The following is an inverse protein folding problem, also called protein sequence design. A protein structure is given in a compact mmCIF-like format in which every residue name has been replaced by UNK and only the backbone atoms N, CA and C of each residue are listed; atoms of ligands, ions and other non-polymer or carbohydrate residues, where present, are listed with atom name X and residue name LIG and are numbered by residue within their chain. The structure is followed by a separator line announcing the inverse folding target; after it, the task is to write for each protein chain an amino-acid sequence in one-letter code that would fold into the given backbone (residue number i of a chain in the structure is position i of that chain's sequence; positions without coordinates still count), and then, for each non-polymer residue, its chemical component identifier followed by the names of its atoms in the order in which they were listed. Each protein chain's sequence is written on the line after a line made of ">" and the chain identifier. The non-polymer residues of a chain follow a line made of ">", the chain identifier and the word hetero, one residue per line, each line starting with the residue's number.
data_IF_050290978137
#
_entry.id   IF_050290978137
#
_cell.length_a   1.000
_cell.length_b   1.000
_cell.length_c   1.000
_cell.angle_alpha   90.00
_cell.angle_beta   90.00
_cell.angle_gamma   90.00
#
_symmetry.space_group_name_H-M   'P 1'
#
loop_
_entity.id
_entity.type
_entity.pdbx_description
1 polymer ?
#
# COMPACT_ATOMS: atom_id res chain seq x y z
N UNK A 1 11.16 -16.77 -12.77
CA UNK A 1 11.76 -14.89 -12.62
C UNK A 1 10.11 -14.58 -12.51
N UNK A 2 10.11 -13.56 -11.85
CA UNK A 2 8.50 -13.01 -11.61
C UNK A 2 7.90 -12.58 -12.64
N UNK A 3 6.66 -12.84 -12.83
CA UNK A 3 6.11 -12.06 -13.92
C UNK A 3 5.85 -10.67 -13.77
N UNK A 4 5.54 -10.35 -11.64
CA UNK A 4 4.87 -8.61 -12.28
C UNK A 4 6.05 -7.92 -12.21
N UNK A 5 5.89 -6.99 -12.70
CA UNK A 5 7.16 -6.00 -13.15
C UNK A 5 7.96 -5.10 -11.47
N UNK A 6 8.81 -4.86 -11.64
CA UNK A 6 9.25 -4.24 -10.53
C UNK A 6 8.93 -2.97 -10.39
N UNK A 7 8.70 -2.64 -8.92
CA UNK A 7 7.84 -1.53 -8.33
C UNK A 7 8.18 -0.27 -9.18
N UNK A 8 9.68 0.12 -8.56
CA UNK A 8 10.90 0.74 -8.77
C UNK A 8 11.08 1.32 -10.26
N UNK A 9 10.67 0.33 -10.78
CA UNK A 9 11.00 0.90 -12.89
C UNK A 9 9.68 1.29 -13.16
N UNK A 10 8.60 1.34 -12.56
CA UNK A 10 7.38 1.46 -12.56
C UNK A 10 6.86 3.25 -12.56
N UNK A 11 6.05 3.42 -14.00
CA UNK A 11 5.74 5.06 -14.36
C UNK A 11 4.55 4.93 -13.99
N UNK A 12 4.14 6.08 -13.09
CA UNK A 12 2.73 6.94 -13.21
C UNK A 12 2.53 7.95 -13.90
N UNK A 13 1.12 7.56 -14.44
CA UNK A 13 0.44 9.07 -15.19
C UNK A 13 -0.46 9.34 -14.88
N UNK A 14 -0.43 10.65 -14.23
CA UNK A 14 -1.73 11.25 -13.31
C UNK A 14 -2.42 12.06 -14.37
N UNK A 15 -3.22 11.90 -15.39
CA UNK A 15 -4.15 12.44 -16.13
C UNK A 15 -5.21 12.12 -15.73
N UNK A 16 -5.75 11.25 -15.28
CA UNK A 16 -7.18 11.18 -14.99
C UNK A 16 -7.87 12.04 -13.96
N UNK A 17 -8.92 12.51 -14.45
CA UNK A 17 -9.68 13.37 -13.46
C UNK A 17 -9.64 12.78 -11.66
N UNK A 18 -10.04 14.51 -11.15
CA UNK A 18 -10.08 13.98 -9.52
C UNK A 18 -11.36 13.40 -9.32
N UNK A 19 -12.07 13.56 -9.95
CA UNK A 19 -13.37 13.07 -9.86
C UNK A 19 -13.81 11.17 -9.55
N UNK A 20 -12.21 10.84 -9.80
CA UNK A 20 -12.35 9.61 -9.63
C UNK A 20 -11.92 8.90 -8.17
N UNK A 21 -11.77 9.84 -7.30
CA UNK A 21 -11.43 9.51 -5.83
C UNK A 21 -12.41 8.52 -5.32
N UNK A 22 -13.76 8.62 -5.50
CA UNK A 22 -14.75 7.62 -4.70
C UNK A 22 -14.19 6.50 -5.09
N UNK A 23 -13.87 5.71 -6.53
CA UNK A 23 -12.98 4.75 -7.18
C UNK A 23 -12.28 4.30 -6.62
N UNK A 24 -11.36 5.02 -6.58
CA UNK A 24 -10.08 4.60 -5.98
C UNK A 24 -10.80 4.74 -3.90
N UNK A 25 -10.80 5.32 -3.89
CA UNK A 25 -11.18 4.92 -2.37
C UNK A 25 -11.83 3.77 -1.94
N UNK A 26 -12.95 3.31 -2.81
CA UNK A 26 -13.59 1.55 -2.60
C UNK A 26 -12.35 0.75 -3.19
N UNK A 27 -11.99 0.72 -4.08
CA UNK A 27 -10.46 0.02 -4.04
C UNK A 27 -9.87 -0.32 -3.11
N UNK A 28 -9.23 0.84 -2.44
CA UNK A 28 -8.36 0.91 -1.29
C UNK A 28 -8.78 0.18 -0.40
N UNK A 29 -10.24 0.76 0.21
CA UNK A 29 -11.30 0.00 1.05
C UNK A 29 -11.17 -1.43 0.89
N UNK A 30 -11.12 -2.27 -0.11
CA UNK A 30 -11.40 -3.56 -0.42
C UNK A 30 -9.76 -4.42 -0.26
N UNK A 31 -8.72 -3.45 -0.29
CA UNK A 31 -7.83 -4.86 -0.40
C UNK A 31 -7.59 -5.50 1.21
N UNK A 32 -7.73 -5.32 2.05
CA UNK A 32 -7.75 -6.02 3.31
C UNK A 32 -8.30 -7.13 2.84
N UNK A 33 -9.81 -7.17 2.49
CA UNK A 33 -10.72 -8.17 1.88
C UNK A 33 -10.23 -9.01 1.38
N UNK A 34 -9.32 -8.95 0.03
CA UNK A 34 -8.90 -9.51 -1.15
C UNK A 34 -7.54 -9.98 -0.87
N UNK A 35 -7.06 -9.07 0.45
CA UNK A 35 -5.86 -9.87 1.33
C UNK A 35 -6.08 -11.24 1.89
N UNK A 36 -7.14 -11.10 2.87
CA UNK A 36 -7.52 -11.95 3.46
C UNK A 36 -7.85 -13.16 2.89
N UNK A 37 -8.55 -13.15 2.13
CA UNK A 37 -9.18 -14.23 1.02
C UNK A 37 -8.06 -15.09 0.37
N UNK A 38 -7.09 -13.83 -0.23
CA UNK A 38 -5.81 -14.57 -0.62
C UNK A 38 -5.16 -15.78 0.15
N UNK A 39 -4.73 -15.61 1.48
CA UNK A 39 -3.85 -16.12 2.33
C UNK A 39 -4.77 -16.92 3.75
N UNK A 40 -6.09 -16.64 3.45
CA UNK A 40 -6.98 -17.39 4.42
C UNK A 40 -6.85 -19.32 4.74
N UNK A 41 -6.55 -20.01 3.30
CA UNK A 41 -6.72 -21.08 2.86
C UNK A 41 -5.06 -21.66 2.74
N UNK A 42 -4.30 -20.67 2.65
CA UNK A 42 -2.73 -21.13 2.57
C UNK A 42 -2.26 -22.26 3.80
N UNK A 43 -1.31 -22.87 3.56
CA UNK A 43 -0.91 -23.38 4.40
C UNK A 43 0.33 -22.72 4.83
N UNK A 44 0.85 -23.25 6.36
CA UNK A 44 1.84 -22.10 6.75
C UNK A 44 3.01 -22.48 6.12
N UNK A 45 3.54 -23.46 5.50
CA UNK A 45 5.11 -23.29 4.94
C UNK A 45 4.66 -21.98 3.59
N UNK A 46 3.77 -22.54 3.04
CA UNK A 46 3.61 -21.44 1.78
C UNK A 46 3.78 -20.02 2.06
N UNK A 47 2.92 -20.15 3.17
CA UNK A 47 3.06 -18.69 3.83
C UNK A 47 4.44 -18.09 4.34
N UNK A 48 4.99 -18.80 4.38
CA UNK A 48 6.68 -18.56 5.08
C UNK A 48 7.80 -18.63 4.69
N UNK A 49 7.43 -19.57 3.15
CA UNK A 49 8.48 -19.74 2.17
C UNK A 49 8.91 -18.42 1.32
N UNK A 50 10.22 -18.78 1.13
CA UNK A 50 10.82 -17.16 0.92
C UNK A 50 11.66 -18.34 -0.77
N UNK A 51 11.50 -17.09 -1.67
CA UNK A 51 12.37 -17.41 -3.04
C UNK A 51 13.67 -16.58 -3.16
N UNK A 52 14.50 -17.05 -2.95
CA UNK A 52 16.10 -16.36 -2.60
C UNK A 52 15.99 -15.58 -1.74
N UNK A 53 16.44 -14.16 -2.01
CA UNK A 53 16.01 -13.21 -1.02
C UNK A 53 14.73 -12.52 -1.22
N UNK A 54 13.87 -12.69 -1.16
CA UNK A 54 12.52 -12.01 -1.68
C UNK A 54 11.62 -12.46 -0.41
N UNK A 55 10.87 -11.64 -0.35
CA UNK A 55 9.88 -11.75 1.31
C UNK A 55 9.01 -12.58 0.95
N UNK A 56 8.55 -13.22 1.79
CA UNK A 56 7.32 -14.36 2.00
C UNK A 56 5.81 -13.48 1.59
N UNK A 57 5.44 -14.51 1.71
CA UNK A 57 3.68 -13.99 1.24
C UNK A 57 2.98 -13.39 2.65
N UNK A 58 3.91 -13.69 3.77
CA UNK A 58 3.74 -12.98 5.28
C UNK A 58 4.24 -11.59 5.31
N UNK A 59 5.87 -11.76 4.48
CA UNK A 59 6.44 -10.72 5.09
C UNK A 59 5.76 -9.38 3.54
N UNK A 60 5.33 -9.61 2.71
CA UNK A 60 4.23 -9.08 1.87
C UNK A 60 2.88 -8.73 2.78
N UNK A 61 2.23 -9.08 3.20
CA UNK A 61 0.85 -8.78 4.08
C UNK A 61 1.62 -7.72 5.19
N UNK A 62 2.63 -7.98 5.61
CA UNK A 62 3.17 -7.24 6.89
C UNK A 62 3.65 -5.88 5.91
N UNK A 63 3.97 -5.98 4.91
CA UNK A 63 4.92 -4.61 4.56
C UNK A 63 3.32 -3.52 3.95
N UNK A 64 2.42 -3.97 3.68
CA UNK A 64 1.33 -3.27 3.56
C UNK A 64 0.90 -2.62 4.79
N UNK A 65 0.58 -3.41 5.49
CA UNK A 65 0.39 -3.13 7.53
C UNK A 65 1.39 -1.49 7.74
N UNK A 66 2.90 -2.22 8.06
CA UNK A 66 4.15 -1.37 8.00
C UNK A 66 3.90 0.40 7.26
N UNK A 67 3.12 0.24 5.87
CA UNK A 67 3.21 1.60 4.93
C UNK A 67 2.24 1.99 5.54
N UNK A 68 1.15 1.89 6.28
CA UNK A 68 -0.47 2.41 6.72
C UNK A 68 0.05 4.11 7.09
N UNK A 69 1.81 4.08 7.83
CA UNK A 69 1.81 5.16 8.72
C UNK A 69 2.17 6.22 7.74
N UNK A 70 3.15 5.84 6.88
CA UNK A 70 3.23 6.51 5.52
C UNK A 70 2.24 7.24 4.97
N UNK A 71 1.25 6.45 4.84
CA UNK A 71 0.11 6.82 3.88
C UNK A 71 -0.91 7.99 4.62
N UNK A 72 -0.61 7.30 6.03
CA UNK A 72 -1.31 9.01 6.80
C UNK A 72 -0.72 9.88 6.56
N UNK A 73 0.21 10.27 7.15
CA UNK A 73 1.52 11.29 6.89
C UNK A 73 1.50 12.20 5.89
N UNK A 74 1.59 11.49 4.77
CA UNK A 74 1.43 12.32 3.98
C UNK A 74 0.21 12.82 3.15
N UNK A 75 -0.92 11.92 3.41
CA UNK A 75 -2.20 12.60 4.14
C UNK A 75 -2.04 13.86 4.54
N UNK A 76 -1.48 14.23 5.93
CA UNK A 76 -1.47 14.99 6.44
C UNK A 76 -0.46 16.38 6.27
N UNK A 77 0.65 16.37 5.03
CA UNK A 77 1.49 17.25 4.11
C UNK A 77 0.22 17.87 3.38
N UNK A 78 -0.49 16.81 2.48
CA UNK A 78 -1.02 17.34 1.37
C UNK A 78 -2.49 18.34 2.33
N UNK A 79 -2.96 18.05 3.78
CA UNK A 79 -3.71 19.22 4.53
C UNK A 79 -3.09 20.56 5.26
N UNK A 80 -1.54 20.60 4.91
CA UNK A 80 -0.61 21.59 5.67
C UNK A 80 -0.10 21.85 4.70
N UNK A 81 -0.65 21.72 3.52
CA UNK A 81 -0.24 22.41 2.26
C UNK A 81 1.23 22.35 1.94
N UNK A 82 1.89 21.45 2.29
CA UNK A 82 3.60 20.86 1.96
C UNK A 82 3.73 21.13 0.93
N UNK A 83 5.29 21.80 0.61
CA UNK A 83 5.56 21.65 -0.97
C UNK A 83 5.99 19.77 -1.31
N UNK A 84 6.34 19.24 -0.03
CA UNK A 84 7.04 17.86 -1.18
C UNK A 84 5.73 17.26 0.39
N UNK A 85 6.21 15.67 -0.34
CA UNK A 85 5.56 14.54 0.56
C UNK A 85 6.08 14.07 1.76
N UNK A 86 5.81 13.35 2.75
CA UNK A 86 7.08 12.60 3.62
C UNK A 86 7.75 11.66 2.73
N UNK A 87 9.05 11.39 3.00
CA UNK A 87 9.98 10.51 2.26
C UNK A 87 9.95 9.09 2.58
N UNK A 88 9.45 8.30 1.92
CA UNK A 88 9.51 7.01 2.67
C UNK A 88 10.87 6.33 2.52
N UNK A 89 11.29 5.04 3.64
CA UNK A 89 12.46 4.33 3.76
C UNK A 89 12.58 3.14 2.91
N UNK A 90 13.39 3.57 1.75
CA UNK A 90 13.21 3.03 0.58
C UNK A 90 14.18 1.58 0.97
N UNK A 91 15.04 1.61 1.92
CA UNK A 91 15.38 0.41 2.56
C UNK A 91 14.44 -0.74 3.24
N UNK A 92 13.36 -0.44 3.17
CA UNK A 92 12.15 -1.05 4.50
C UNK A 92 12.72 -1.59 5.27
N UNK A 93 13.09 -1.02 6.40
CA UNK A 93 14.25 -1.40 7.54
C UNK A 93 13.00 -1.55 8.41
N UNK A 94 11.43 -1.17 8.51
CA UNK A 94 10.47 -1.92 9.39
C UNK A 94 9.92 -3.10 9.04
N UNK A 95 9.95 -3.22 7.77
CA UNK A 95 9.66 -4.72 7.44
C UNK A 95 10.37 -5.18 7.75
N UNK A 96 11.91 -5.19 7.51
CA UNK A 96 13.01 -6.30 7.92
C UNK A 96 12.85 -6.36 9.12
N UNK A 97 12.91 -5.60 9.94
CA UNK A 97 12.74 -5.31 11.45
C UNK A 97 11.71 -6.42 11.99
N UNK A 98 10.35 -5.87 11.43
CA UNK A 98 9.42 -6.62 12.60
C UNK A 98 9.09 -8.23 12.59
N UNK A 99 10.21 -8.39 12.06
CA UNK A 99 9.80 -10.26 11.71
C UNK A 99 8.39 -11.00 11.39
N UNK A 100 8.68 -10.22 10.71
CA UNK A 100 6.45 -10.78 10.25
C UNK A 100 6.06 -11.80 10.11
N UNK A 101 7.73 -13.30 9.62
CA UNK A 101 7.38 -14.34 9.89
C UNK A 101 6.89 -15.12 10.93
N UNK A 102 7.09 -14.47 11.97
CA UNK A 102 7.18 -14.76 13.51
C UNK A 102 6.18 -14.53 14.48
N UNK A 103 5.44 -13.77 13.35
CA UNK A 103 4.26 -13.45 13.67
C UNK A 103 3.12 -14.10 13.84
N UNK A 104 1.61 -14.11 14.54
CA UNK A 104 0.61 -14.33 13.74
C UNK A 104 -0.04 -13.72 12.12
N UNK A 105 -0.58 -14.40 11.83
CA UNK A 105 -0.85 -13.97 10.01
C UNK A 105 -2.64 -13.16 10.52
N UNK A 106 -3.17 -13.92 11.16
CA UNK A 106 -4.47 -12.93 11.48
C UNK A 106 -4.13 -11.91 12.48
N UNK A 107 -3.13 -11.81 13.24
CA UNK A 107 -3.28 -10.28 13.81
C UNK A 107 -2.56 -9.47 12.87
N UNK A 108 -1.83 -10.25 11.75
CA UNK A 108 -1.13 -8.53 10.89
C UNK A 108 -2.08 -8.48 9.96
N UNK A 109 -3.08 -9.08 9.04
CA UNK A 109 -4.30 -9.47 8.63
C UNK A 109 -5.60 -8.61 9.42
N UNK A 110 -5.66 -8.71 10.81
CA UNK A 110 -6.29 -7.30 11.20
C UNK A 110 -6.28 -6.10 11.95
N UNK A 111 -4.80 -5.91 12.10
CA UNK A 111 -3.90 -4.78 11.88
C UNK A 111 -3.88 -4.14 11.03
N UNK A 112 -3.49 -4.56 9.73
CA UNK A 112 -3.81 -3.93 8.40
C UNK A 112 -4.97 -3.46 8.13
N UNK A 113 -6.55 -4.36 8.46
CA UNK A 113 -7.77 -3.84 8.09
C UNK A 113 -8.18 -2.72 9.04
N UNK A 114 -7.88 -2.66 10.27
CA UNK A 114 -7.40 -1.40 11.17
C UNK A 114 -7.17 -0.06 10.77
N UNK A 115 -6.32 -0.44 10.25
CA UNK A 115 -5.44 0.80 10.08
C UNK A 115 -5.52 1.59 8.85
N UNK A 116 -6.29 0.19 7.83
CA UNK A 116 -6.74 0.71 6.43
C UNK A 116 -8.10 1.17 6.67
N UNK A 117 -8.67 1.17 7.67
CA UNK A 117 -10.12 1.57 7.56
C UNK A 117 -10.42 2.81 8.67
N UNK A 118 -9.56 3.26 9.07
CA UNK A 118 -9.07 4.55 10.08
C UNK A 118 -8.30 5.26 9.02
N UNK A 119 -7.68 4.92 7.88
CA UNK A 119 -7.50 5.76 6.89
C UNK A 119 -8.49 6.01 5.73
N UNK A 120 -9.05 5.03 5.59
CA UNK A 120 -10.76 5.36 4.73
C UNK A 120 -11.65 6.07 5.11
N UNK A 121 -11.93 6.39 6.45
CA UNK A 121 -12.52 6.69 7.48
C UNK A 121 -12.48 8.70 7.35
N UNK A 122 -11.12 8.76 7.34
CA UNK A 122 -10.30 10.04 7.41
C UNK A 122 -10.57 10.61 5.94
N UNK A 123 -10.51 10.05 5.03
CA UNK A 123 -10.77 10.29 3.70
C UNK A 123 -12.39 10.78 3.00
N UNK A 124 -13.44 9.83 4.00
CA UNK A 124 -14.77 10.05 4.18
C UNK A 124 -15.29 11.84 4.51
N UNK A 125 -14.30 11.81 5.65
CA UNK A 125 -14.62 13.64 6.11
C UNK A 125 -14.24 14.62 5.27
N UNK A 126 -13.18 14.40 3.81
CA UNK A 126 -13.20 15.61 3.12
C UNK A 126 -13.84 16.15 2.52
N UNK A 127 -13.78 17.24 1.79
CA UNK A 127 -14.79 18.26 0.46
C UNK A 127 -14.09 17.06 -0.53
N UNK A 128 -14.56 17.28 -2.04
CA UNK A 128 -14.11 17.26 -2.81
C UNK A 128 -12.99 17.92 -3.10
N UNK A 129 -12.88 19.28 -2.83
CA UNK A 129 -11.48 20.10 -3.58
C UNK A 129 -10.38 19.56 -2.77
N UNK A 130 -10.22 18.64 -1.46
CA UNK A 130 -9.25 18.47 -1.12
C UNK A 130 -8.53 17.00 -1.58
N UNK A 131 -8.85 16.72 -2.54
CA UNK A 131 -8.64 15.55 -3.43
C UNK A 131 -7.60 16.65 -4.53
N UNK A 132 -7.66 17.67 -4.76
CA UNK A 132 -7.20 18.46 -5.75
C UNK A 132 -5.75 19.15 -5.08
N UNK A 133 -5.57 18.89 -4.01
CA UNK A 133 -4.15 19.31 -3.13
C UNK A 133 -3.41 18.75 -3.60
N UNK A 134 -1.88 19.61 -3.78
CA UNK A 134 -0.89 18.78 -4.81
C UNK A 134 0.65 19.41 -3.48
N UNK A 135 1.12 18.21 -3.81
CA UNK A 135 2.65 18.31 -3.30
C UNK A 135 3.43 17.71 -4.00
N UNK A 136 4.96 17.49 -4.08
CA UNK A 136 5.63 16.91 -4.44
C UNK A 136 5.89 15.61 -4.62
N UNK A 137 5.87 14.85 -5.44
CA UNK A 137 6.78 13.73 -4.87
C UNK A 137 7.76 13.47 -4.80
N UNK A 138 8.19 12.91 -3.05
CA UNK A 138 9.74 13.01 -3.28
C UNK A 138 11.16 11.75 -4.13
N UNK A 139 10.34 10.57 -4.46
CA UNK A 139 10.48 9.63 -5.50
C UNK A 139 10.66 9.94 -6.68
N UNK A 140 9.32 10.34 -7.18
CA UNK A 140 8.95 10.25 -8.41
C UNK A 140 9.00 11.73 -9.01
N UNK A 141 9.78 13.13 -8.23
CA UNK A 141 10.40 13.98 -8.66
C UNK A 141 9.12 14.65 -9.31
N UNK A 142 7.77 13.96 -9.12
CA UNK A 142 6.46 15.00 -10.33
C UNK A 142 5.60 15.31 -9.22
N UNK A 143 4.71 16.74 -9.13
CA UNK A 143 3.75 17.00 -8.49
C UNK A 143 2.58 16.04 -8.55
N UNK A 144 1.83 15.67 -7.53
CA UNK A 144 1.14 14.73 -6.95
C UNK A 144 -0.15 15.29 -6.48
N UNK A 145 -1.03 15.11 -6.87
CA UNK A 145 -2.47 15.51 -6.31
C UNK A 145 -2.64 14.34 -5.04
N UNK A 146 -3.31 14.63 -4.24
CA UNK A 146 -3.93 13.50 -3.43
C UNK A 146 -4.29 12.40 -4.16
N UNK A 147 -5.46 12.61 -4.70
CA UNK A 147 -6.35 11.80 -5.49
C UNK A 147 -5.47 10.97 -6.50
N UNK A 148 -3.77 11.23 -7.04
CA UNK A 148 -3.19 10.40 -7.46
C UNK A 148 -2.17 9.97 -6.33
N UNK A 149 -2.11 10.73 -5.12
CA UNK A 149 -1.56 9.47 -4.24
C UNK A 149 -2.58 8.28 -3.60
N UNK A 150 -4.07 8.46 -3.78
CA UNK A 150 -4.50 7.26 -4.05
C UNK A 150 -4.51 6.50 -4.80
N UNK A 151 -4.09 6.63 -5.84
CA UNK A 151 -3.92 6.19 -7.50
C UNK A 151 -2.50 5.24 -7.22
N UNK A 152 -1.80 5.84 -6.33
CA UNK A 152 -0.24 5.23 -6.13
C UNK A 152 -0.44 4.68 -5.23
N UNK A 153 -1.21 4.58 -3.98
CA UNK A 153 -0.96 3.46 -3.25
C UNK A 153 -2.20 2.39 -3.43
N UNK A 154 -3.19 2.20 -4.28
CA UNK A 154 -3.86 1.40 -4.44
C UNK A 154 -2.92 0.59 -5.76
N UNK A 155 -2.12 1.22 -6.45
CA UNK A 155 -1.26 0.17 -7.68
C UNK A 155 0.17 -0.13 -6.35
N UNK A 156 0.07 0.35 -5.42
CA UNK A 156 1.56 -0.47 -4.56
C UNK A 156 0.60 -1.81 -3.74
N UNK A 157 -0.62 -1.31 -3.83
CA UNK A 157 -1.22 -2.46 -3.01
C UNK A 157 -1.60 -3.59 -3.68
N UNK A 158 -2.02 -3.58 -5.26
CA UNK A 158 -1.76 -4.53 -5.74
C UNK A 158 -1.08 -4.97 -6.64
N UNK A 159 0.37 -4.35 -6.09
CA UNK A 159 1.69 -5.03 -7.25
C UNK A 159 1.95 -6.08 -5.70
N UNK A 160 1.58 -5.75 -4.49
CA UNK A 160 1.98 -6.78 -3.40
C UNK A 160 0.83 -7.82 -3.31
N UNK A 161 -0.17 -7.85 -3.65
CA UNK A 161 -1.29 -8.80 -3.94
C UNK A 161 -0.78 -9.37 -5.45
N UNK A 162 -0.34 -8.84 -6.23
CA UNK A 162 0.02 -9.81 -7.40
C UNK A 162 1.58 -10.73 -6.85
N UNK A 163 2.32 -9.87 -6.24
CA UNK A 163 3.37 -10.62 -5.90
C UNK A 163 2.80 -12.07 -4.70
N UNK A 164 1.76 -11.87 -4.23
CA UNK A 164 1.65 -12.95 -3.25
C UNK A 164 0.86 -13.82 -3.97
N UNK A 165 0.13 -13.36 -4.78
CA UNK A 165 -0.32 -14.19 -6.00
C UNK A 165 0.81 -15.45 -6.71
N UNK A 166 1.94 -14.90 -6.91
CA UNK A 166 2.54 -15.81 -7.21
C UNK A 166 3.51 -16.73 -6.50
N UNK A 167 3.07 -16.09 -5.31
CA UNK A 167 4.31 -17.35 -4.31
C UNK A 167 3.19 -17.96 -3.87
N UNK A 168 1.82 -18.13 -3.57
CA UNK A 168 0.99 -19.12 -2.93
C UNK A 168 0.47 -19.90 -4.25
N UNK A 169 0.51 -19.29 -5.74
CA UNK A 169 -0.27 -20.96 -6.43
C UNK A 169 1.17 -21.27 -7.51
N UNK A 170 2.00 -20.89 -6.84
CA UNK A 170 3.46 -21.80 -7.42
C UNK A 170 4.27 -22.48 -6.74
#
# INVERSE_FOLDING_TARGET
>A
MSQVPPWFERKFDFTFPVEQYPNLCIRLRGTPARLEEMLGGAARDVLLSKREDRWSAQEHAGHLLDLESLWTARVDDFLAGGNALTVADLSNRKTHEANHNSRNLTEILTQFRTARFHFMDRLANFEPAVFARTALHPRLKQPMRLVDHLYFVAEHDDHHLAMIWELINL
#
